data_IF_737953944620
#
_entry.id   IF_737953944620
#
_cell.length_a   1.000
_cell.length_b   1.000
_cell.length_c   1.000
_cell.angle_alpha   90.00
_cell.angle_beta   90.00
_cell.angle_gamma   90.00
#
_symmetry.space_group_name_H-M   'P 1'
#
loop_
_entity.id
_entity.type
_entity.pdbx_description
1 polymer ?
#
# COMPACT_ATOMS: atom_id res chain seq x y z
N UNK A 1 40.14 25.26 5.17
CA UNK A 1 39.03 25.43 4.42
C UNK A 1 38.41 24.45 3.94
N UNK A 2 39.19 23.30 3.34
CA UNK A 2 38.77 21.81 2.59
C UNK A 2 37.93 20.96 3.96
N UNK A 3 38.10 21.07 4.86
CA UNK A 3 38.76 20.30 5.96
C UNK A 3 36.91 20.64 6.14
N UNK A 4 36.26 22.26 6.67
CA UNK A 4 35.39 22.48 6.99
C UNK A 4 34.24 22.28 5.83
N UNK A 5 34.51 22.35 4.41
CA UNK A 5 33.79 22.02 3.49
C UNK A 5 33.47 20.44 3.51
N UNK A 6 34.06 19.74 3.71
CA UNK A 6 34.28 18.19 4.13
C UNK A 6 33.04 17.69 4.92
N UNK A 7 33.46 18.48 6.56
CA UNK A 7 32.27 18.33 7.31
C UNK A 7 30.67 18.87 7.14
N UNK A 8 30.84 20.02 6.46
CA UNK A 8 29.19 20.55 6.19
C UNK A 8 28.93 19.35 5.26
N UNK A 9 29.40 18.97 4.32
CA UNK A 9 28.75 17.90 3.53
C UNK A 9 28.38 16.86 3.80
N UNK A 10 29.50 16.15 5.06
CA UNK A 10 28.87 15.23 5.84
C UNK A 10 27.68 15.02 6.66
N UNK A 11 27.72 16.30 7.47
CA UNK A 11 26.27 16.58 8.55
C UNK A 11 25.05 16.48 7.30
N UNK A 12 25.38 17.51 6.08
CA UNK A 12 24.13 17.83 4.88
C UNK A 12 23.60 16.18 4.41
N UNK A 13 24.43 15.59 4.42
CA UNK A 13 23.87 14.11 3.59
C UNK A 13 23.17 13.30 5.09
N UNK A 14 23.58 13.64 6.57
CA UNK A 14 23.35 12.91 7.74
C UNK A 14 21.77 13.79 7.66
N UNK A 15 21.82 14.88 7.75
CA UNK A 15 20.20 15.70 7.57
C UNK A 15 19.79 15.32 6.52
N UNK A 16 19.90 14.64 5.31
CA UNK A 16 18.93 14.49 4.38
C UNK A 16 18.38 13.61 4.51
N UNK A 17 19.19 12.43 5.23
CA UNK A 17 18.67 10.55 5.68
C UNK A 17 18.13 10.60 6.40
N UNK A 18 18.27 11.54 7.73
CA UNK A 18 17.21 11.65 8.63
C UNK A 18 15.48 11.94 8.16
N UNK A 19 15.73 13.42 7.31
CA UNK A 19 14.72 14.21 6.76
C UNK A 19 13.91 13.03 6.17
N UNK A 20 14.42 11.63 5.35
CA UNK A 20 14.07 10.46 4.38
C UNK A 20 13.13 9.71 5.41
N UNK A 21 14.10 9.41 6.39
CA UNK A 21 13.87 8.18 7.58
C UNK A 21 11.95 8.86 8.22
N UNK A 22 12.59 10.13 8.38
CA UNK A 22 11.09 10.59 9.53
C UNK A 22 9.51 11.02 8.46
N UNK A 23 9.85 11.05 6.94
CA UNK A 23 9.07 10.67 5.84
C UNK A 23 8.41 9.55 5.85
N UNK A 24 9.41 8.93 5.62
CA UNK A 24 8.45 7.74 5.97
C UNK A 24 7.96 6.71 6.46
N UNK A 25 8.01 7.15 7.98
CA UNK A 25 7.40 7.13 9.16
C UNK A 25 6.21 7.67 9.43
N UNK A 26 5.93 8.52 8.78
CA UNK A 26 5.09 9.62 8.88
C UNK A 26 4.53 9.00 7.79
N UNK A 27 4.39 8.69 6.74
CA UNK A 27 3.64 8.03 6.08
C UNK A 27 3.23 6.45 5.75
N UNK A 28 3.74 6.22 6.89
CA UNK A 28 3.42 4.23 7.28
C UNK A 28 2.51 4.70 8.72
N UNK A 29 2.80 5.91 8.88
CA UNK A 29 1.66 6.24 10.70
C UNK A 29 0.46 6.73 10.04
N UNK A 30 0.06 7.06 8.34
CA UNK A 30 -1.29 7.65 8.29
C UNK A 30 -2.00 6.17 7.90
N UNK A 31 -3.10 5.90 9.56
CA UNK A 31 -3.64 4.96 8.74
C UNK A 31 -4.02 5.36 7.82
N UNK A 32 -4.72 4.33 6.97
CA UNK A 32 -5.60 3.96 5.79
C UNK A 32 -7.09 4.50 6.39
N UNK A 33 -7.18 5.55 5.77
CA UNK A 33 -8.67 6.56 6.16
C UNK A 33 -9.23 5.09 5.59
N UNK A 34 -10.12 4.46 6.44
CA UNK A 34 -11.48 3.78 6.14
C UNK A 34 -12.42 4.66 5.17
N UNK A 35 -11.91 4.64 3.74
CA UNK A 35 -13.11 5.14 2.63
C UNK A 35 -14.32 5.17 2.94
N UNK A 36 -15.03 6.00 3.21
CA UNK A 36 -16.69 6.23 2.88
C UNK A 36 -17.05 5.68 1.75
N UNK A 37 -18.66 5.30 1.49
CA UNK A 37 -19.17 5.33 0.28
C UNK A 37 -18.01 6.77 -0.05
N UNK A 38 -17.52 6.31 -1.17
CA UNK A 38 -17.19 7.36 -2.42
C UNK A 38 -18.59 8.00 -3.08
N UNK A 39 -18.57 8.98 -3.10
CA UNK A 39 -20.16 10.13 -4.17
C UNK A 39 -19.90 9.19 -5.78
N UNK A 40 -21.13 9.04 -5.84
CA UNK A 40 -20.72 8.17 -7.60
C UNK A 40 -20.11 7.19 -7.67
N UNK A 41 -20.51 6.68 -9.07
CA UNK A 41 -20.38 5.06 -9.88
C UNK A 41 -18.74 5.02 -10.16
N UNK A 42 -17.72 4.77 -9.40
CA UNK A 42 -17.15 4.22 -9.88
C UNK A 42 -16.61 3.35 -10.68
N UNK A 43 -16.17 3.54 -11.79
CA UNK A 43 -15.74 2.40 -12.79
C UNK A 43 -14.43 1.26 -12.08
N UNK A 44 -15.38 -0.09 -11.47
CA UNK A 44 -14.63 -1.08 -11.25
C UNK A 44 -14.35 -2.01 -12.44
N UNK A 45 -12.54 -1.42 -12.66
CA UNK A 45 -12.03 -2.57 -13.66
C UNK A 45 -12.50 -3.97 -13.17
N UNK A 46 -13.30 -4.84 -13.30
CA UNK A 46 -13.25 -5.80 -13.25
C UNK A 46 -12.50 -6.69 -14.46
N UNK A 47 -11.67 -7.79 -13.87
CA UNK A 47 -11.05 -8.79 -14.85
C UNK A 47 -12.33 -9.72 -15.24
N UNK A 48 -12.75 -8.98 -16.97
CA UNK A 48 -13.75 -9.61 -17.52
C UNK A 48 -12.96 -10.91 -18.16
N UNK A 49 -11.77 -10.85 -18.81
CA UNK A 49 -11.42 -11.77 -19.65
C UNK A 49 -11.16 -12.69 -18.92
N UNK A 50 -10.38 -12.91 -17.67
CA UNK A 50 -10.35 -14.14 -16.72
C UNK A 50 -11.13 -14.69 -15.86
N UNK A 51 -11.98 -13.17 -15.36
CA UNK A 51 -12.10 -13.42 -14.02
C UNK A 51 -13.15 -14.64 -13.99
N UNK A 52 -14.28 -15.24 -15.30
CA UNK A 52 -15.13 -16.09 -15.18
C UNK A 52 -14.28 -17.75 -14.57
N UNK A 53 -12.82 -17.58 -15.36
CA UNK A 53 -12.25 -18.57 -15.01
C UNK A 53 -11.95 -18.76 -13.69
N UNK A 54 -11.87 -17.94 -13.01
CA UNK A 54 -11.23 -17.85 -11.72
C UNK A 54 -12.19 -18.18 -10.43
N UNK A 55 -13.64 -17.46 -10.89
CA UNK A 55 -15.34 -17.75 -10.38
C UNK A 55 -15.07 -19.68 -10.47
N UNK A 56 -15.38 -19.32 -11.84
CA UNK A 56 -15.10 -21.71 -12.32
C UNK A 56 -14.33 -22.02 -11.00
N UNK A 57 -12.78 -21.80 -10.94
CA UNK A 57 -12.09 -22.43 -10.57
C UNK A 57 -12.27 -22.29 -8.62
N UNK A 58 -12.68 -20.98 -8.56
CA UNK A 58 -12.62 -21.00 -6.63
C UNK A 58 -14.26 -21.54 -6.56
N UNK A 59 -14.93 -21.68 -7.15
CA UNK A 59 -16.38 -22.45 -7.06
C UNK A 59 -16.34 -24.29 -6.93
N UNK A 60 -15.18 -24.72 -7.64
CA UNK A 60 -15.34 -26.00 -7.94
C UNK A 60 -14.04 -26.60 -6.65
N UNK A 61 -13.31 -25.47 -5.95
CA UNK A 61 -12.08 -26.03 -5.15
C UNK A 61 -12.36 -27.10 -4.04
N UNK A 62 -11.77 -27.89 -4.03
CA UNK A 62 -11.78 -28.63 -3.18
C UNK A 62 -11.85 -28.37 -1.63
N UNK A 63 -11.33 -27.03 -1.52
CA UNK A 63 -10.70 -26.10 -0.10
C UNK A 63 -11.57 -24.84 -0.54
N UNK A 64 -12.55 -24.61 0.91
CA UNK A 64 -12.73 -23.01 0.82
C UNK A 64 -11.69 -21.82 0.42
N UNK A 65 -12.02 -21.30 -0.97
CA UNK A 65 -10.76 -20.21 -1.40
C UNK A 65 -11.15 -19.40 -0.52
N UNK A 66 -12.21 -18.67 0.12
CA UNK A 66 -12.73 -17.51 0.77
C UNK A 66 -12.66 -18.07 2.14
N UNK A 67 -11.73 -17.16 3.12
CA UNK A 67 -11.49 -17.23 4.64
C UNK A 67 -13.31 -17.19 5.25
N UNK A 68 -14.04 -17.79 5.77
CA UNK A 68 -14.95 -17.59 6.46
C UNK A 68 -15.57 -16.43 6.95
N UNK A 69 -14.42 -15.17 7.51
CA UNK A 69 -15.25 -13.95 8.11
C UNK A 69 -15.53 -13.38 7.38
N UNK A 70 -15.18 -13.23 6.07
CA UNK A 70 -16.09 -12.73 4.50
C UNK A 70 -17.49 -13.23 4.74
N UNK A 71 -17.95 -14.30 5.11
CA UNK A 71 -19.35 -14.73 5.34
C UNK A 71 -20.19 -14.31 6.44
N UNK A 72 -19.31 -13.62 7.28
CA UNK A 72 -20.34 -13.21 8.86
C UNK A 72 -21.35 -12.51 8.47
N UNK A 73 -23.05 -12.89 8.88
CA UNK A 73 -23.65 -12.37 9.19
C UNK A 73 -24.12 -11.62 10.76
#
# INVERSE_FOLDING_TARGET
MEELLQWMDKDNNIIASLQTSIALIMKTKEKKKHSGSKPGRTEIHQNQLEGHQQLYNDYFAEHAIYPDYLFSH
#
